data_IF_422639575563
#
_entry.id   IF_422639575563
#
_cell.length_a   1.000
_cell.length_b   1.000
_cell.length_c   1.000
_cell.angle_alpha   90.00
_cell.angle_beta   90.00
_cell.angle_gamma   90.00
#
_symmetry.space_group_name_H-M   'P 1'
#
loop_
_entity.id
_entity.type
_entity.pdbx_description
1 polymer ?
#
# COMPACT_ATOMS: atom_id res chain seq x y z
N UNK A 1 -3.10 0.66 19.14
CA UNK A 1 -2.44 -0.16 17.76
C UNK A 1 -2.90 1.25 16.57
N UNK A 2 -1.72 1.87 16.18
CA UNK A 2 -1.98 2.70 15.44
C UNK A 2 -2.26 1.96 13.64
N UNK A 3 -3.01 2.31 13.22
CA UNK A 3 -3.56 1.42 11.79
C UNK A 3 -2.31 2.37 11.07
N UNK A 4 -2.16 1.50 9.78
CA UNK A 4 -1.48 1.96 8.82
C UNK A 4 -2.07 2.96 8.01
N UNK A 5 -1.22 3.74 7.66
CA UNK A 5 -1.36 5.55 7.48
C UNK A 5 -2.08 5.58 6.31
N UNK A 6 -2.08 4.65 5.11
CA UNK A 6 -2.76 4.73 4.45
C UNK A 6 -4.75 4.09 4.61
N UNK A 7 -4.86 3.54 5.53
CA UNK A 7 -6.49 2.88 6.23
C UNK A 7 -6.62 4.14 6.78
N UNK A 8 -6.23 4.69 7.86
CA UNK A 8 -6.45 5.45 8.26
C UNK A 8 -6.95 7.02 7.58
N UNK A 9 -6.00 7.43 6.47
CA UNK A 9 -6.81 8.42 5.73
C UNK A 9 -7.66 7.64 4.79
N UNK A 10 -8.19 6.34 4.71
CA UNK A 10 -9.20 5.76 4.04
C UNK A 10 -10.53 6.51 4.36
N UNK A 11 -9.84 5.92 5.91
CA UNK A 11 -11.63 5.66 7.22
C UNK A 11 -11.79 7.45 7.13
N UNK A 12 -10.88 8.70 7.30
CA UNK A 12 -10.91 9.81 7.30
C UNK A 12 -11.98 10.18 5.84
N UNK A 13 -11.46 10.10 5.04
CA UNK A 13 -12.00 10.68 3.60
C UNK A 13 -13.27 9.41 3.42
N UNK A 14 -13.77 8.99 3.94
CA UNK A 14 -14.75 8.10 3.92
C UNK A 14 -14.85 6.95 2.69
N UNK A 15 -13.57 6.22 2.42
CA UNK A 15 -13.09 5.63 1.83
C UNK A 15 -13.12 6.28 0.37
N UNK A 16 -13.11 7.45 -0.05
CA UNK A 16 -12.87 8.08 -1.21
C UNK A 16 -11.72 7.83 -1.90
N UNK A 17 -11.91 7.32 -3.38
CA UNK A 17 -11.12 6.63 -4.19
C UNK A 17 -9.92 7.41 -4.15
N UNK A 18 -10.05 8.70 -4.89
CA UNK A 18 -8.87 9.83 -4.86
C UNK A 18 -8.25 9.76 -3.87
N UNK A 19 -8.54 9.86 -2.61
CA UNK A 19 -8.15 10.32 -1.22
C UNK A 19 -7.35 8.93 -1.43
N UNK A 20 -7.80 7.96 -1.53
CA UNK A 20 -7.37 6.43 -1.25
C UNK A 20 -5.50 6.28 -2.27
N UNK A 21 -6.01 7.00 -3.64
CA UNK A 21 -5.14 6.46 -4.39
C UNK A 21 -4.15 7.47 -4.33
N UNK A 22 -4.81 8.85 -3.57
CA UNK A 22 -3.27 9.80 -3.29
C UNK A 22 -2.37 9.70 -2.71
N UNK A 23 -3.01 9.27 -1.32
CA UNK A 23 -2.34 8.86 -0.33
C UNK A 23 -1.16 7.81 -0.19
N UNK A 24 -2.19 6.55 -1.22
CA UNK A 24 -1.16 5.54 -1.59
C UNK A 24 0.49 5.49 -1.97
N UNK A 25 0.12 6.79 -3.32
CA UNK A 25 1.17 6.92 -3.93
C UNK A 25 2.61 7.88 -2.89
N UNK A 26 1.46 8.59 -2.21
CA UNK A 26 2.41 9.79 -0.71
C UNK A 26 2.97 8.96 -0.22
N UNK A 27 2.75 7.33 0.01
CA UNK A 27 3.17 6.29 0.89
C UNK A 27 4.35 5.80 0.63
N UNK A 28 4.36 5.79 -0.58
CA UNK A 28 5.92 4.66 -1.59
C UNK A 28 6.84 5.16 -0.76
N UNK A 29 7.75 4.43 -0.03
CA UNK A 29 8.79 4.93 0.52
C UNK A 29 8.36 6.06 2.01
N UNK A 30 7.43 5.89 2.42
CA UNK A 30 7.43 6.81 3.18
C UNK A 30 7.20 6.56 4.70
N UNK A 31 7.33 6.65 5.48
CA UNK A 31 6.97 6.74 7.30
C UNK A 31 5.49 7.02 7.09
N UNK A 32 4.93 6.34 7.99
CA UNK A 32 3.76 6.49 8.25
C UNK A 32 2.83 7.25 8.56
N UNK A 33 3.62 8.25 9.60
CA UNK A 33 3.18 9.36 10.09
C UNK A 33 3.43 11.07 9.20
N UNK A 34 4.14 10.43 8.54
CA UNK A 34 4.66 11.19 7.33
C UNK A 34 3.39 11.45 6.24
N UNK A 35 3.02 10.20 5.53
CA UNK A 35 2.47 9.95 4.99
C UNK A 35 0.89 10.88 5.08
N UNK A 36 0.26 10.37 6.61
CA UNK A 36 -0.69 10.89 6.74
C UNK A 36 -0.73 12.22 6.95
N UNK A 37 0.09 13.23 7.51
CA UNK A 37 0.14 14.34 7.64
C UNK A 37 0.24 14.92 6.17
N UNK A 38 0.75 14.27 5.23
CA UNK A 38 1.32 14.69 3.52
C UNK A 38 -0.27 14.87 2.89
N UNK A 39 -0.31 13.29 3.12
CA UNK A 39 -1.96 13.39 2.49
C UNK A 39 -3.23 14.27 2.96
N UNK A 40 -3.14 14.59 4.50
CA UNK A 40 -4.14 15.42 4.77
C UNK A 40 -3.83 16.82 4.10
N UNK A 41 -2.96 17.35 4.47
CA UNK A 41 -2.14 18.58 3.45
C UNK A 41 -2.70 18.54 1.90
N UNK A 42 -2.48 17.89 1.68
CA UNK A 42 -2.90 18.07 -0.24
C UNK A 42 -4.25 18.00 -0.25
N UNK A 43 -5.04 16.67 0.21
CA UNK A 43 -6.41 16.56 0.44
C UNK A 43 -7.54 17.72 0.91
N UNK A 44 -6.97 18.32 1.60
CA UNK A 44 -7.76 19.48 2.35
C UNK A 44 -7.20 21.07 1.11
N UNK A 45 -6.29 20.95 0.12
CA UNK A 45 -6.30 21.83 -0.94
C UNK A 45 -6.66 21.15 -2.29
N UNK A 46 -6.85 19.78 -2.70
CA UNK A 46 -7.02 19.16 -4.19
C UNK A 46 -7.70 18.00 -3.46
N UNK A 47 -9.09 17.97 -3.34
CA UNK A 47 -10.10 17.30 -2.87
C UNK A 47 -10.23 15.95 -4.13
N UNK A 48 -10.27 16.52 -4.96
CA UNK A 48 -10.13 16.23 -6.65
C UNK A 48 -9.30 15.93 -7.73
N UNK A 49 -9.12 15.29 -8.38
CA UNK A 49 -8.40 15.09 -9.60
C UNK A 49 -8.12 16.14 -10.24
N UNK A 50 -9.35 17.07 -10.67
CA UNK A 50 -9.50 18.63 -11.04
C UNK A 50 -9.02 19.81 -10.44
N UNK A 51 -9.17 19.31 -8.97
CA UNK A 51 -8.42 20.13 -7.91
C UNK A 51 -6.72 20.32 -8.04
N UNK A 52 -6.47 19.27 -8.07
CA UNK A 52 -4.85 18.85 -7.88
C UNK A 52 -4.28 19.10 -9.59
N UNK A 53 -5.11 19.02 -10.44
CA UNK A 53 -4.40 19.09 -12.12
C UNK A 53 -4.18 20.69 -12.34
N UNK A 54 -4.97 21.34 -11.99
CA UNK A 54 -4.58 22.56 -11.80
C UNK A 54 -4.01 23.56 -11.00
N UNK A 55 -3.29 22.65 -10.39
CA UNK A 55 -2.25 23.06 -9.34
C UNK A 55 -0.23 23.36 -9.71
N UNK A 56 0.15 23.90 -9.96
CA UNK A 56 1.72 24.13 -10.11
C UNK A 56 2.43 22.60 -9.59
N UNK A 57 3.60 21.62 -10.48
CA UNK A 57 3.70 20.71 -9.79
C UNK A 57 4.57 20.92 -8.60
N UNK A 58 5.08 22.03 -8.40
CA UNK A 58 6.01 22.77 -6.95
C UNK A 58 5.00 23.31 -5.84
N UNK A 59 4.07 23.70 -6.04
CA UNK A 59 2.88 23.73 -5.43
C UNK A 59 2.60 22.11 -4.77
N UNK A 60 2.49 21.19 -5.11
CA UNK A 60 1.97 19.84 -4.92
C UNK A 60 3.22 19.42 -4.32
N UNK A 61 4.04 19.36 -4.64
CA UNK A 61 5.66 18.94 -4.30
C UNK A 61 5.79 19.59 -2.67
N UNK A 62 5.46 21.01 -2.27
CA UNK A 62 5.59 21.72 -1.46
C UNK A 62 4.49 21.05 -0.20
N UNK A 63 3.31 21.07 -0.64
CA UNK A 63 2.04 19.97 0.18
C UNK A 63 2.59 18.73 0.65
N UNK A 64 3.31 17.89 0.18
CA UNK A 64 3.69 16.26 0.10
C UNK A 64 4.94 15.98 1.26
N UNK A 65 5.84 17.50 0.95
CA UNK A 65 7.08 17.39 1.34
C UNK A 65 6.62 17.47 3.50
N UNK A 66 7.47 16.07 3.83
CA UNK A 66 8.73 15.75 3.67
C UNK A 66 8.67 14.09 3.03
N UNK A 67 8.12 13.51 2.59
CA UNK A 67 8.25 12.11 1.80
C UNK A 67 8.54 12.19 0.76
N UNK A 68 9.29 10.95 1.18
CA UNK A 68 9.93 10.37 0.15
C UNK A 68 9.94 10.53 -1.21
N UNK A 69 11.01 10.53 -1.82
CA UNK A 69 10.61 11.23 -3.25
C UNK A 69 9.58 12.06 -3.74
N UNK A 70 9.35 12.90 -2.75
CA UNK A 70 8.34 13.77 -3.07
C UNK A 70 8.02 14.43 -4.29
N UNK A 71 9.40 15.05 -5.19
CA UNK A 71 9.23 15.59 -6.33
C UNK A 71 8.70 14.54 -7.33
N UNK A 72 9.06 13.77 -7.53
CA UNK A 72 8.49 12.21 -8.31
C UNK A 72 7.21 12.40 -8.04
N UNK A 73 6.69 12.01 -6.49
CA UNK A 73 5.52 11.89 -6.83
C UNK A 73 4.62 12.80 -7.30
N UNK A 74 4.55 14.02 -6.74
CA UNK A 74 4.22 15.21 -7.29
C UNK A 74 3.56 15.15 -8.98
N UNK A 75 5.16 15.40 -9.41
CA UNK A 75 5.12 14.52 -11.06
C UNK A 75 3.74 13.82 -11.51
N UNK A 76 4.04 12.32 -10.54
CA UNK A 76 3.30 11.37 -10.98
C UNK A 76 1.44 11.47 -10.63
N UNK A 77 1.40 12.29 -9.22
CA UNK A 77 -0.11 12.83 -8.93
C UNK A 77 -0.62 13.49 -10.63
N UNK A 78 -0.03 14.52 -10.50
CA UNK A 78 -0.19 15.47 -11.54
C UNK A 78 -0.43 14.16 -12.85
N UNK A 79 0.38 13.64 -13.70
CA UNK A 79 0.03 13.09 -14.55
C UNK A 79 -1.56 12.04 -14.41
N UNK A 80 -1.66 11.49 -13.10
CA UNK A 80 -2.57 10.40 -12.60
C UNK A 80 -3.91 11.84 -12.84
N UNK A 81 -4.24 12.42 -12.31
CA UNK A 81 -5.00 13.31 -12.37
C UNK A 81 -5.31 13.92 -13.64
N UNK A 82 -4.56 14.19 -14.88
CA UNK A 82 -4.83 14.50 -16.01
C UNK A 82 -5.07 13.58 -17.06
N UNK A 83 -4.78 11.81 -16.20
CA UNK A 83 -5.19 10.67 -17.41
C UNK A 83 -6.92 10.33 -16.59
N UNK A 84 -6.68 11.11 -15.23
CA UNK A 84 -7.82 10.47 -14.57
C UNK A 84 -9.07 11.26 -15.35
N UNK A 85 -8.82 12.46 -15.60
CA UNK A 85 -10.00 13.62 -16.30
C UNK A 85 -10.45 13.26 -17.51
N UNK A 86 -9.28 12.91 -18.37
CA UNK A 86 -9.02 12.55 -19.47
C UNK A 86 -9.62 11.27 -19.73
N UNK A 87 -9.85 10.24 -19.20
CA UNK A 87 -9.95 8.55 -19.91
C UNK A 87 -11.23 8.59 -19.18
N UNK A 88 -10.94 9.09 -17.77
CA UNK A 88 -12.25 8.11 -16.48
C UNK A 88 -13.10 9.04 -16.01
N UNK A 89 -13.29 10.38 -16.61
CA UNK A 89 -14.40 11.64 -16.11
C UNK A 89 -13.90 12.11 -14.71
N UNK A 90 -12.80 11.96 -14.35
CA UNK A 90 -12.58 12.18 -13.29
C UNK A 90 -12.57 11.47 -11.73
N UNK A 91 -13.18 10.15 -12.37
CA UNK A 91 -13.17 8.97 -11.38
C UNK A 91 -11.89 8.00 -11.61
N UNK A 92 -11.69 7.65 -10.21
CA UNK A 92 -10.88 6.78 -10.06
C UNK A 92 -11.34 4.99 -10.44
N UNK A 93 -10.72 4.30 -11.63
CA UNK A 93 -11.12 3.06 -12.29
C UNK A 93 -11.11 1.99 -10.72
N UNK A 94 -12.35 1.33 -10.71
CA UNK A 94 -12.41 -0.17 -10.29
C UNK A 94 -11.34 -0.78 -10.44
N UNK A 95 -10.88 -1.27 -11.92
CA UNK A 95 -10.38 -2.73 -12.37
C UNK A 95 -8.54 -2.55 -12.27
N UNK A 96 -8.31 -3.52 -11.57
CA UNK A 96 -6.62 -4.04 -11.92
C UNK A 96 -5.99 -3.28 -13.16
N UNK A 97 -6.23 -4.17 -14.56
CA UNK A 97 -5.76 -3.51 -15.58
C UNK A 97 -5.77 -1.95 -15.88
N UNK A 98 -7.17 -0.98 -15.16
CA UNK A 98 -6.95 0.67 -15.94
C UNK A 98 -6.00 0.92 -14.60
N UNK A 99 -5.74 0.57 -13.55
CA UNK A 99 -5.23 1.02 -11.63
C UNK A 99 -3.59 0.68 -12.35
N UNK A 100 -3.47 -0.40 -13.12
CA UNK A 100 -1.82 -0.45 -13.43
C UNK A 100 -1.48 0.05 -14.77
N UNK A 101 -2.42 0.75 -15.38
CA UNK A 101 -2.42 1.55 -16.51
C UNK A 101 -1.47 3.34 -15.81
N UNK A 102 -2.13 3.47 -14.81
CA UNK A 102 -1.81 4.43 -13.71
C UNK A 102 0.08 4.82 -13.76
N UNK A 103 0.38 5.72 -13.81
CA UNK A 103 1.97 6.03 -14.04
C UNK A 103 2.49 6.26 -11.94
N UNK A 104 3.10 5.09 -12.26
CA UNK A 104 3.56 4.70 -10.77
C UNK A 104 2.52 4.00 -9.88
N UNK A 105 1.84 3.24 -10.62
CA UNK A 105 0.50 2.47 -10.10
C UNK A 105 1.11 0.84 -10.03
N UNK A 106 1.45 0.09 -8.92
CA UNK A 106 2.01 -0.95 -9.63
C UNK A 106 1.33 -1.94 -8.82
N UNK A 107 1.23 -3.12 -8.79
CA UNK A 107 0.27 -4.31 -8.35
C UNK A 107 0.41 -4.12 -7.06
N UNK A 108 0.73 -3.79 -6.16
CA UNK A 108 0.73 -3.47 -4.49
C UNK A 108 -0.29 -2.23 -4.52
N UNK A 109 -0.07 -1.39 -5.04
CA UNK A 109 -0.66 0.08 -4.82
C UNK A 109 -1.93 -0.63 -5.80
N UNK A 110 -2.58 -1.13 -6.80
CA UNK A 110 -3.53 -1.27 -7.16
C UNK A 110 -4.45 -2.01 -6.21
N UNK A 111 -3.52 -3.11 -5.76
CA UNK A 111 -4.61 -3.59 -4.77
C UNK A 111 -5.15 -3.11 -3.45
N UNK A 112 -4.55 -2.29 -3.41
CA UNK A 112 -4.57 -1.39 -1.67
C UNK A 112 -5.80 -0.90 -2.43
N UNK A 113 -5.64 -0.35 -3.03
CA UNK A 113 -6.67 1.19 -3.54
C UNK A 113 -8.14 0.29 -3.82
N UNK A 114 -7.91 -0.98 -4.13
CA UNK A 114 -9.17 -2.01 -4.68
C UNK A 114 -10.10 -2.34 -3.63
N UNK A 115 -9.12 -2.68 -2.39
CA UNK A 115 -9.26 -3.12 -1.10
C UNK A 115 -9.95 -2.01 -0.37
N UNK A 116 -9.09 -0.83 -0.36
CA UNK A 116 -9.89 0.41 0.69
C UNK A 116 -10.38 1.30 0.13
N UNK A 117 -10.91 1.92 -1.24
CA UNK A 117 -11.85 2.26 -1.93
C UNK A 117 -12.42 1.74 -2.23
N UNK A 118 -12.85 0.69 -3.19
CA UNK A 118 -13.81 -0.34 -3.79
C UNK A 118 -14.73 -1.22 -2.91
N UNK A 119 -13.74 -1.38 -1.62
CA UNK A 119 -14.56 -2.85 -1.06
C UNK A 119 -14.09 -4.29 -1.63
N UNK A 120 -13.35 -4.06 -3.25
CA UNK A 120 -12.79 -5.63 -3.87
C UNK A 120 -11.91 -5.71 -3.03
N UNK A 121 -12.20 -7.86 -3.01
CA UNK A 121 -10.91 -8.64 -2.64
C UNK A 121 -9.97 -8.47 -3.45
N UNK A 122 -8.97 -8.11 -2.80
CA UNK A 122 -7.41 -8.12 -3.29
C UNK A 122 -6.60 -8.51 -2.33
N UNK A 123 -5.31 -9.11 -2.46
CA UNK A 123 -4.16 -9.20 -1.93
C UNK A 123 -3.48 -8.68 -1.93
N UNK A 124 -2.96 -7.58 -0.99
CA UNK A 124 -2.03 -6.74 -1.12
C UNK A 124 -0.51 -7.01 -0.58
N UNK A 125 0.42 -7.87 -1.35
CA UNK A 125 1.52 -8.11 -0.94
C UNK A 125 2.70 -6.99 -1.11
N UNK A 126 3.15 -7.09 0.25
CA UNK A 126 4.34 -5.95 0.68
C UNK A 126 5.78 -7.03 0.82
N UNK A 127 6.67 -6.52 1.39
CA UNK A 127 7.54 -6.85 1.97
C UNK A 127 7.73 -7.68 3.13
N UNK A 128 6.90 -7.49 3.69
CA UNK A 128 6.12 -8.50 5.09
C UNK A 128 5.75 -9.06 4.63
N UNK A 129 4.25 -9.15 3.91
CA UNK A 129 3.57 -10.90 3.79
C UNK A 129 4.50 -11.07 2.72
N UNK A 130 5.51 -10.97 1.73
CA UNK A 130 6.14 -11.56 1.12
C UNK A 130 7.38 -12.86 1.78
N UNK A 131 8.21 -11.90 2.65
CA UNK A 131 8.75 -12.84 3.91
C UNK A 131 8.45 -13.68 4.94
N UNK A 132 7.37 -12.81 5.45
CA UNK A 132 6.69 -14.13 6.34
C UNK A 132 6.27 -15.08 5.81
N UNK A 133 5.08 -15.16 4.44
CA UNK A 133 4.95 -16.14 3.83
C UNK A 133 5.69 -17.46 3.87
N UNK A 134 7.05 -16.93 3.11
CA UNK A 134 7.95 -17.98 2.49
C UNK A 134 8.38 -18.23 4.16
N UNK A 135 9.27 -17.58 4.87
CA UNK A 135 9.96 -17.68 6.11
C UNK A 135 9.07 -18.99 6.90
N UNK A 136 7.41 -18.55 7.15
CA UNK A 136 6.22 -19.45 7.29
C UNK A 136 6.35 -20.25 7.12
N UNK A 137 6.64 -21.08 5.73
CA UNK A 137 6.88 -21.93 4.85
C UNK A 137 5.31 -22.15 4.41
N UNK A 138 4.50 -21.15 4.39
CA UNK A 138 2.99 -21.36 3.44
C UNK A 138 2.99 -21.69 1.58
N UNK A 139 4.35 -20.98 1.29
CA UNK A 139 4.26 -21.08 -0.43
C UNK A 139 6.12 -20.59 -0.35
N UNK A 140 6.31 -21.15 -1.79
CA UNK A 140 7.83 -20.67 -2.10
C UNK A 140 7.68 -19.58 -3.02
N UNK A 141 8.30 -18.86 -3.24
CA UNK A 141 8.19 -17.74 -4.12
C UNK A 141 9.43 -16.39 -3.91
N UNK A 142 9.87 -15.90 -5.25
CA UNK A 142 10.70 -15.12 -5.21
C UNK A 142 10.88 -14.00 -5.66
N UNK A 143 9.57 -13.59 -6.12
CA UNK A 143 8.80 -12.11 -6.26
C UNK A 143 7.43 -12.11 -5.39
N UNK A 144 7.13 -10.51 -4.95
CA UNK A 144 5.76 -10.23 -4.10
C UNK A 144 5.18 -10.96 -5.21
N UNK A 145 4.89 -10.74 -6.62
CA UNK A 145 3.88 -10.35 -7.36
C UNK A 145 3.93 -12.36 -6.97
N UNK A 146 4.56 -13.45 -7.47
CA UNK A 146 4.73 -14.62 -7.27
C UNK A 146 4.02 -15.27 -6.16
N UNK A 147 4.15 -14.11 -4.77
CA UNK A 147 3.36 -14.71 -3.37
C UNK A 147 1.44 -14.07 -3.80
N UNK A 148 1.46 -13.05 -4.19
CA UNK A 148 0.25 -12.79 -5.09
C UNK A 148 -0.15 -14.05 -5.47
N UNK A 149 0.02 -14.11 -6.55
CA UNK A 149 -0.32 -15.33 -7.21
C UNK A 149 -0.70 -16.66 -6.74
N UNK A 150 -0.09 -17.19 -6.31
CA UNK A 150 0.31 -18.09 -4.66
C UNK A 150 -0.96 -18.22 -3.22
N UNK A 151 -0.81 -16.62 -3.16
CA UNK A 151 -1.72 -16.51 -1.72
C UNK A 151 -3.12 -16.43 -2.33
N UNK A 152 -3.50 -16.15 -3.90
CA UNK A 152 -4.78 -16.15 -4.46
C UNK A 152 -5.57 -17.60 -4.69
N UNK A 153 -4.45 -18.67 -4.64
CA UNK A 153 -4.95 -20.15 -4.77
C UNK A 153 -4.95 -20.46 -3.61
N UNK A 154 -4.45 -20.30 -2.54
CA UNK A 154 -4.53 -21.09 -1.04
C UNK A 154 -4.78 -20.22 -0.14
N UNK A 155 -4.99 -18.98 0.31
CA UNK A 155 -5.67 -18.36 1.23
C UNK A 155 -6.90 -18.18 0.95
N UNK A 156 -8.24 -18.15 2.03
CA UNK A 156 -9.39 -17.86 1.67
C UNK A 156 -9.92 -16.62 1.81
N UNK A 157 -10.67 -16.25 0.48
CA UNK A 157 -10.96 -14.92 0.65
C UNK A 157 -11.17 -13.62 1.43
N UNK A 158 -12.01 -15.27 2.55
CA UNK A 158 -11.84 -13.56 4.01
C UNK A 158 -10.67 -13.10 4.62
N UNK A 159 -9.61 -13.79 4.25
CA UNK A 159 -8.43 -13.08 4.70
C UNK A 159 -7.87 -12.51 4.25
N UNK A 160 -8.01 -11.70 2.79
CA UNK A 160 -7.45 -11.15 1.78
C UNK A 160 -7.18 -9.79 1.99
N UNK A 161 -8.10 -9.57 2.75
CA UNK A 161 -7.91 -7.53 2.84
C UNK A 161 -7.00 -7.46 3.96
N UNK A 162 -7.41 -8.40 4.97
CA UNK A 162 -6.67 -8.55 6.14
C UNK A 162 -4.76 -8.70 6.54
N UNK A 163 -4.55 -9.96 5.22
CA UNK A 163 -3.10 -10.40 5.47
C UNK A 163 -1.96 -9.24 5.32
N UNK A 164 -2.18 -8.40 4.59
CA UNK A 164 -1.16 -7.25 4.62
C UNK A 164 -1.05 -6.54 5.82
N UNK A 165 -2.21 -6.16 6.98
CA UNK A 165 -2.31 -5.32 7.58
C UNK A 165 -1.97 -6.34 8.71
N UNK A 166 -2.39 -7.31 9.02
CA UNK A 166 -1.21 -8.62 10.21
C UNK A 166 -0.30 -8.36 9.88
N UNK A 167 -0.20 -9.28 8.33
CA UNK A 167 1.87 -9.46 8.28
C UNK A 167 2.63 -8.31 8.43
N UNK A 168 2.30 -6.86 8.30
CA UNK A 168 2.59 -5.69 8.49
C UNK A 168 3.03 -5.51 10.28
N UNK A 169 2.45 -5.59 10.63
CA UNK A 169 2.29 -5.23 12.04
C UNK A 169 3.06 -6.67 12.89
N UNK A 170 3.03 -7.62 12.53
CA UNK A 170 3.56 -8.73 13.47
C UNK A 170 4.95 -8.75 12.63
N UNK A 171 5.21 -8.30 11.00
CA UNK A 171 6.45 -8.06 10.71
C UNK A 171 7.52 -7.31 11.26
N UNK A 172 7.22 -6.05 11.73
CA UNK A 172 7.39 -5.15 12.76
C UNK A 172 8.46 -5.32 13.55
N UNK A 173 6.88 -5.86 14.74
CA UNK A 173 7.39 -6.37 15.80
C UNK A 173 7.95 -7.28 15.94
N UNK A 174 7.45 -8.61 15.58
CA UNK A 174 8.15 -9.83 15.70
C UNK A 174 8.76 -10.81 14.75
N UNK A 175 8.22 -10.65 13.72
CA UNK A 175 9.39 -11.55 12.54
C UNK A 175 10.16 -10.48 11.65
N UNK A 176 11.06 -9.75 12.33
CA UNK A 176 12.16 -8.64 12.16
C UNK A 176 12.89 -9.52 10.69
N UNK A 177 13.03 -8.59 9.90
CA UNK A 177 14.01 -9.15 9.07
C UNK A 177 15.47 -9.14 9.44
N UNK A 178 15.88 -9.15 10.25
CA UNK A 178 17.15 -9.47 10.57
C UNK A 178 16.90 -9.77 12.43
N UNK A 179 17.16 -11.12 12.56
CA UNK A 179 17.25 -11.48 13.91
C UNK A 179 15.94 -11.18 14.45
N UNK A 180 14.92 -12.13 13.97
CA UNK A 180 13.32 -12.09 14.37
C UNK A 180 13.28 -12.92 15.89
N UNK A 181 12.05 -12.37 16.69
CA UNK A 181 12.35 -13.29 18.10
C UNK A 181 11.23 -14.44 17.91
N UNK A 182 11.99 -15.25 17.39
CA UNK A 182 11.27 -16.41 17.16
C UNK A 182 10.79 -17.13 18.62
N UNK A 183 11.77 -16.62 19.45
CA UNK A 183 11.59 -17.53 21.18
C UNK A 183 10.07 -17.06 21.64
N UNK A 184 9.61 -15.76 21.13
CA UNK A 184 8.75 -14.86 21.45
C UNK A 184 7.35 -15.79 20.94
N UNK A 185 7.53 -15.94 19.26
CA UNK A 185 6.76 -16.25 18.45
C UNK A 185 5.69 -17.30 18.70
N UNK A 186 4.23 -16.93 19.04
CA UNK A 186 2.96 -17.60 19.45
C UNK A 186 2.86 -18.67 18.40
N UNK A 187 3.22 -18.29 16.95
CA UNK A 187 3.04 -19.64 16.13
C UNK A 187 4.51 -20.24 15.97
N UNK A 188 5.40 -19.80 16.26
CA UNK A 188 7.12 -20.21 16.19
C UNK A 188 7.17 -21.78 15.67
N UNK A 189 5.84 -22.35 16.97
CA UNK A 189 6.33 -24.34 16.76
C UNK A 189 5.82 -24.55 15.52
N UNK A 190 4.81 -23.80 14.65
CA UNK A 190 4.57 -24.49 13.09
C UNK A 190 5.29 -23.74 12.17
N UNK A 191 6.52 -22.84 12.40
CA UNK A 191 7.14 -21.74 11.24
C UNK A 191 7.74 -22.87 11.19
N UNK A 192 8.18 -23.18 9.54
CA UNK A 192 9.48 -23.67 8.72
C UNK A 192 11.04 -23.11 9.32
N UNK A 193 10.90 -21.27 9.71
CA UNK A 193 12.23 -20.86 9.83
C UNK A 193 13.07 -20.32 8.32
N UNK A 194 11.96 -20.58 7.07
CA UNK A 194 13.23 -20.71 6.09
C UNK A 194 13.90 -19.59 5.86
N UNK A 195 15.16 -19.05 5.80
CA UNK A 195 16.13 -18.22 5.62
C UNK A 195 16.40 -17.55 7.03
N UNK A 196 16.12 -18.36 8.39
CA UNK A 196 16.32 -17.88 9.61
C UNK A 196 17.70 -17.96 9.41
N UNK A 197 18.63 -17.87 9.93
CA UNK A 197 19.75 -18.18 10.58
C UNK A 197 20.19 -18.04 12.04
N UNK A 198 19.60 -16.63 12.00
CA UNK A 198 19.80 -16.87 13.72
C UNK A 198 18.45 -15.92 13.79
N UNK A 199 18.19 -15.65 15.93
CA UNK A 199 16.95 -15.11 16.00
C UNK A 199 17.02 -15.19 17.43
N UNK A 200 15.72 -14.57 18.19
CA UNK A 200 16.08 -13.84 19.70
C UNK A 200 14.99 -14.72 20.04
#
# INVERSE_FOLDING_TARGET
MEDPSVSTVAAHYRRDPWAVLASTIISLRTKDEVTAASSRKLLEKAASPAELHIMKEEAIAKLIYPAGFYRNKASSLKKIAAILIEKYGGNVPSSMDDLLALPGVGRKTANLVLNEAFDIDAICVDIHVHRISNRYGWLESKTPEETEMILREILPVKYWKRINYLLVIYGQKLCRPVSPFCSQCVIGKHCRKNGVVRFR
#
